data_IF_329313552650
#
_entry.id   IF_329313552650
#
_cell.length_a   1.000
_cell.length_b   1.000
_cell.length_c   1.000
_cell.angle_alpha   90.00
_cell.angle_beta   90.00
_cell.angle_gamma   90.00
#
_symmetry.space_group_name_H-M   'P 1'
#
loop_
_entity.id
_entity.type
_entity.pdbx_description
1 polymer ?
#
# COMPACT_ATOMS: atom_id res chain seq x y z
N UNK A 1 -1.04 25.26 14.72
CA UNK A 1 -1.16 23.77 14.65
C UNK A 1 -1.60 23.41 12.61
N UNK A 2 -2.54 23.47 12.34
CA UNK A 2 -2.89 22.76 10.83
C UNK A 2 -1.93 22.73 9.58
N UNK A 3 -1.24 24.29 9.43
CA UNK A 3 -1.14 24.80 8.88
C UNK A 3 0.72 23.82 8.77
N UNK A 4 1.39 23.81 9.66
CA UNK A 4 2.62 23.00 10.30
C UNK A 4 2.38 21.58 9.89
N UNK A 5 1.27 20.83 10.07
CA UNK A 5 0.71 19.42 9.45
C UNK A 5 1.10 19.47 8.18
N UNK A 6 0.33 20.68 7.35
CA UNK A 6 0.47 20.66 6.01
C UNK A 6 1.70 21.17 5.54
N UNK A 7 2.69 21.57 6.24
CA UNK A 7 3.77 22.02 5.49
C UNK A 7 4.82 20.59 5.85
N UNK A 8 4.85 20.15 6.98
CA UNK A 8 5.20 19.11 7.17
C UNK A 8 5.02 17.95 5.90
N UNK A 9 3.48 17.25 5.92
CA UNK A 9 3.06 16.59 5.27
C UNK A 9 3.75 16.68 3.62
N UNK A 10 3.52 18.07 2.77
CA UNK A 10 4.07 18.27 1.76
C UNK A 10 5.45 18.48 1.69
N UNK A 11 6.16 19.05 2.62
CA UNK A 11 7.82 18.31 2.57
C UNK A 11 8.03 17.10 2.54
N UNK A 12 7.46 16.79 3.28
CA UNK A 12 7.70 14.51 3.24
C UNK A 12 7.68 14.24 1.98
N UNK A 13 6.14 14.87 1.13
CA UNK A 13 5.59 13.87 0.32
C UNK A 13 6.73 14.12 -0.40
N UNK A 14 6.62 15.25 -0.84
CA UNK A 14 8.26 16.04 -2.14
C UNK A 14 9.05 15.09 -2.31
N UNK A 15 9.98 15.28 -0.93
CA UNK A 15 10.82 14.34 -0.70
C UNK A 15 10.70 12.86 -0.69
N UNK A 16 10.12 12.27 -0.15
CA UNK A 16 9.55 10.79 -1.03
C UNK A 16 9.43 10.68 -2.52
N UNK A 17 8.70 11.81 -3.22
CA UNK A 17 8.91 12.19 -4.60
C UNK A 17 10.49 12.20 -5.26
N UNK A 18 10.81 12.90 -4.68
CA UNK A 18 12.09 13.24 -5.25
C UNK A 18 13.26 12.10 -5.08
N UNK A 19 13.14 11.14 -4.06
CA UNK A 19 13.65 9.91 -3.69
C UNK A 19 14.85 10.25 -2.74
N UNK A 20 14.07 10.94 -1.80
CA UNK A 20 15.10 11.33 -0.62
C UNK A 20 15.10 13.38 -0.13
N UNK A 21 16.25 13.37 1.10
CA UNK A 21 16.42 14.63 0.47
C UNK A 21 18.03 15.07 0.78
N UNK A 22 18.33 15.42 -0.37
CA UNK A 22 19.90 15.13 -0.93
C UNK A 22 20.45 15.96 0.36
N UNK A 23 20.33 17.32 0.87
CA UNK A 23 20.88 17.68 1.68
C UNK A 23 21.34 17.47 3.43
N UNK A 24 20.08 16.16 3.46
CA UNK A 24 20.73 15.21 4.79
C UNK A 24 21.29 13.95 4.35
N UNK A 25 21.15 13.17 3.64
CA UNK A 25 21.15 11.79 2.98
C UNK A 25 20.32 11.08 3.62
N UNK A 26 19.30 11.36 3.41
CA UNK A 26 17.73 10.76 3.96
C UNK A 26 17.57 10.29 2.74
N UNK A 27 16.94 8.39 2.30
CA UNK A 27 15.73 7.60 1.64
C UNK A 27 14.55 8.37 2.17
N UNK A 28 13.58 7.37 1.44
CA UNK A 28 12.37 7.71 1.23
C UNK A 28 12.05 7.70 3.32
N UNK A 29 12.33 6.41 3.51
CA UNK A 29 12.26 6.26 4.72
C UNK A 29 12.62 6.93 6.03
N UNK A 30 14.05 7.54 5.50
CA UNK A 30 14.71 8.57 6.68
C UNK A 30 13.36 9.82 6.22
N UNK A 31 13.30 10.33 5.63
CA UNK A 31 12.32 11.49 4.99
C UNK A 31 11.01 11.27 5.51
N UNK A 32 10.43 9.89 5.70
CA UNK A 32 9.12 9.65 6.19
C UNK A 32 9.08 10.29 8.36
N UNK A 33 10.37 9.37 8.23
CA UNK A 33 10.46 9.21 10.00
C UNK A 33 11.23 10.53 10.12
N UNK A 34 11.47 11.28 9.81
CA UNK A 34 11.98 12.81 10.39
C UNK A 34 11.02 13.48 10.25
N UNK A 35 9.75 13.14 9.36
CA UNK A 35 8.66 13.72 9.36
C UNK A 35 7.86 13.71 10.70
N UNK A 36 7.38 12.16 10.76
CA UNK A 36 6.92 11.95 12.38
C UNK A 36 7.37 12.23 13.24
N UNK A 37 8.83 12.29 13.21
CA UNK A 37 9.28 13.28 14.70
C UNK A 37 8.81 14.54 14.51
N UNK A 38 8.90 15.68 13.65
CA UNK A 38 8.48 16.96 13.81
C UNK A 38 7.24 16.89 13.98
N UNK A 39 6.06 16.10 13.74
CA UNK A 39 4.91 16.32 14.27
C UNK A 39 4.86 15.52 15.66
N UNK A 40 5.25 14.61 16.07
CA UNK A 40 5.71 14.63 17.52
C UNK A 40 5.92 15.28 18.49
N UNK A 41 6.92 15.65 18.05
CA UNK A 41 7.66 16.29 18.70
C UNK A 41 7.70 18.19 19.42
N UNK A 42 6.38 18.39 17.88
CA UNK A 42 5.62 19.84 17.75
C UNK A 42 4.08 19.56 18.48
N UNK A 43 4.17 18.26 19.24
CA UNK A 43 3.19 17.75 20.05
C UNK A 43 1.38 17.65 18.92
N UNK A 44 1.65 17.42 17.59
CA UNK A 44 0.77 17.36 16.77
C UNK A 44 -0.21 15.99 17.18
N UNK A 45 0.56 14.66 17.11
CA UNK A 45 0.43 13.79 17.36
C UNK A 45 1.01 12.99 18.91
N UNK A 46 0.60 12.48 19.37
CA UNK A 46 0.71 11.74 20.97
C UNK A 46 1.91 10.80 19.98
N UNK A 47 2.72 10.38 21.27
CA UNK A 47 3.71 9.27 20.60
C UNK A 47 3.16 7.68 20.53
N UNK A 48 1.92 7.81 21.60
CA UNK A 48 1.34 6.68 21.38
C UNK A 48 0.18 6.60 20.45
N UNK A 49 -0.05 7.43 20.20
CA UNK A 49 -1.21 7.61 18.92
C UNK A 49 0.02 7.60 17.54
N UNK A 50 0.78 7.84 17.41
CA UNK A 50 2.06 7.52 16.56
C UNK A 50 2.41 5.92 16.56
N UNK A 51 2.48 5.34 17.32
CA UNK A 51 2.80 3.67 17.72
C UNK A 51 1.80 3.44 17.62
N UNK A 52 0.46 3.58 17.36
CA UNK A 52 -0.97 2.72 16.72
C UNK A 52 -0.94 3.28 15.64
N UNK A 53 -0.46 3.83 14.94
CA UNK A 53 -0.94 4.25 14.07
C UNK A 53 -0.09 3.35 12.68
N UNK A 54 0.83 2.48 13.80
CA UNK A 54 1.43 1.64 12.66
C UNK A 54 1.10 -0.01 12.75
N UNK A 55 0.57 -0.30 11.54
CA UNK A 55 0.15 -1.77 10.99
C UNK A 55 0.91 -2.75 10.89
N UNK A 56 1.64 -3.01 11.88
CA UNK A 56 2.56 -4.42 12.38
C UNK A 56 2.41 -5.30 10.97
N UNK A 57 0.88 -5.99 11.01
CA UNK A 57 0.89 -6.89 10.28
C UNK A 57 0.87 -7.06 8.51
N UNK A 58 1.14 -5.20 7.94
CA UNK A 58 1.13 -4.95 6.97
C UNK A 58 2.54 -4.88 6.57
N UNK A 59 3.38 -4.37 7.44
CA UNK A 59 4.79 -4.38 7.70
C UNK A 59 5.51 -5.92 7.40
N UNK A 60 5.08 -6.36 8.30
CA UNK A 60 5.67 -8.14 8.35
C UNK A 60 5.39 -8.08 6.74
N UNK A 61 4.20 -8.02 6.58
CA UNK A 61 3.42 -9.10 5.07
C UNK A 61 4.45 -7.99 3.86
N UNK A 62 4.83 -6.51 4.26
CA UNK A 62 5.69 -6.02 2.67
C UNK A 62 6.96 -6.06 3.09
N UNK A 63 7.57 -6.79 4.35
CA UNK A 63 8.93 -6.78 4.57
C UNK A 63 9.32 -8.56 3.77
N UNK A 64 8.40 -9.00 4.36
CA UNK A 64 8.57 -10.68 3.96
C UNK A 64 8.58 -10.67 2.16
N UNK A 65 7.38 -10.12 1.35
CA UNK A 65 7.79 -9.90 0.24
C UNK A 65 8.93 -8.68 -0.32
N UNK A 66 9.68 -8.29 0.31
CA UNK A 66 10.90 -7.68 -0.16
C UNK A 66 12.00 -8.78 0.28
N UNK A 67 11.96 -9.60 0.88
CA UNK A 67 13.12 -10.72 1.05
C UNK A 67 12.50 -11.59 -0.11
N UNK A 68 11.53 -12.18 -0.17
CA UNK A 68 11.29 -13.35 -0.96
C UNK A 68 11.84 -12.75 -2.84
N UNK A 69 11.18 -11.59 -3.06
CA UNK A 69 11.64 -11.14 -4.08
C UNK A 69 13.30 -10.48 -3.80
N UNK A 70 13.88 -10.12 -3.04
CA UNK A 70 15.48 -10.30 -3.02
C UNK A 70 16.08 -12.02 -2.98
N UNK A 71 15.64 -12.82 -2.76
CA UNK A 71 15.90 -13.96 -3.05
C UNK A 71 15.66 -14.79 -4.23
N UNK A 72 14.44 -14.16 -4.66
CA UNK A 72 14.29 -14.25 -6.06
C UNK A 72 15.26 -13.81 -7.28
N UNK A 73 15.81 -12.16 -6.77
CA UNK A 73 16.73 -11.66 -7.61
C UNK A 73 17.95 -12.31 -7.30
N UNK A 74 18.11 -12.94 -5.95
CA UNK A 74 20.00 -13.75 -6.24
C UNK A 74 19.86 -14.90 -6.56
N UNK A 75 19.09 -15.81 -6.71
CA UNK A 75 18.70 -16.88 -7.88
C UNK A 75 18.40 -16.52 -8.95
N UNK A 76 18.62 -15.41 -9.66
CA UNK A 76 18.36 -15.47 -11.26
C UNK A 76 17.33 -15.80 -11.61
N UNK A 77 16.32 -15.57 -11.15
CA UNK A 77 15.11 -15.89 -11.31
C UNK A 77 14.34 -15.15 -12.13
N UNK A 78 14.58 -13.83 -11.88
CA UNK A 78 13.62 -12.89 -12.85
C UNK A 78 14.39 -12.68 -14.20
N UNK A 79 15.90 -12.95 -14.25
CA UNK A 79 16.34 -12.87 -15.65
C UNK A 79 15.93 -14.20 -15.89
N UNK A 80 15.74 -15.11 -15.44
CA UNK A 80 15.29 -16.60 -16.70
C UNK A 80 13.81 -16.24 -16.66
N UNK A 81 13.07 -15.94 -16.16
CA UNK A 81 11.70 -15.49 -16.54
C UNK A 81 11.64 -14.92 -17.31
N UNK A 82 12.60 -13.41 -17.28
CA UNK A 82 12.25 -12.43 -18.69
C UNK A 82 13.10 -13.03 -19.89
N UNK A 83 14.31 -13.51 -20.49
CA UNK A 83 14.83 -14.40 -21.32
C UNK A 83 13.55 -15.50 -21.46
N UNK A 84 12.61 -16.06 -21.16
CA UNK A 84 11.78 -16.84 -21.52
C UNK A 84 10.53 -16.34 -22.14
N UNK A 85 10.20 -15.59 -21.59
CA UNK A 85 9.22 -14.58 -22.18
C UNK A 85 10.08 -13.64 -23.29
N UNK A 86 10.91 -13.00 -23.73
CA UNK A 86 11.50 -12.22 -24.85
C UNK A 86 12.10 -13.39 -25.79
N UNK A 87 11.92 -14.98 -25.54
CA UNK A 87 12.08 -15.64 -25.95
C UNK A 87 10.34 -15.91 -27.31
N UNK A 88 9.72 -16.04 -26.32
CA UNK A 88 8.27 -15.72 -27.06
C UNK A 88 8.15 -14.72 -28.14
N UNK A 89 8.23 -15.19 -29.35
CA UNK A 89 7.35 -14.23 -30.84
C UNK A 89 6.49 -13.54 -30.59
N UNK A 90 5.97 -13.34 -29.64
CA UNK A 90 4.80 -12.02 -29.09
C UNK A 90 5.20 -10.27 -29.51
N UNK A 91 4.21 -9.93 -30.34
CA UNK A 91 4.11 -8.04 -30.50
C UNK A 91 3.88 -7.79 -28.68
N UNK A 92 4.61 -6.85 -28.17
CA UNK A 92 4.50 -5.77 -27.04
C UNK A 92 3.12 -5.54 -26.71
N UNK A 93 2.03 -5.46 -27.41
CA UNK A 93 0.77 -5.42 -27.33
C UNK A 93 0.08 -6.62 -26.74
N UNK A 94 0.48 -7.97 -27.25
CA UNK A 94 -0.03 -9.44 -26.93
C UNK A 94 0.63 -9.75 -25.16
N UNK A 95 1.83 -9.41 -25.22
CA UNK A 95 2.67 -9.04 -23.91
C UNK A 95 1.83 -8.59 -22.44
N UNK A 96 1.28 -7.28 -22.91
CA UNK A 96 0.86 -6.28 -22.02
C UNK A 96 -0.61 -7.07 -21.90
N UNK A 97 -1.03 -7.51 -23.00
CA UNK A 97 -3.03 -8.09 -22.57
C UNK A 97 -2.77 -8.80 -22.01
N UNK A 98 -1.63 -10.03 -22.17
CA UNK A 98 -1.59 -11.13 -21.16
C UNK A 98 -1.75 -11.00 -19.63
N UNK A 99 -0.47 -10.21 -19.58
CA UNK A 99 -0.10 -9.58 -18.38
C UNK A 99 -1.33 -9.22 -17.37
N UNK A 100 -1.83 -7.81 -17.91
CA UNK A 100 -2.92 -7.64 -17.37
C UNK A 100 -4.45 -8.70 -17.28
N UNK A 101 -4.21 -9.29 -18.31
CA UNK A 101 -5.31 -10.79 -18.14
C UNK A 101 -4.79 -11.34 -16.82
N UNK A 102 -3.29 -11.64 -16.95
CA UNK A 102 -3.00 -12.72 -16.06
C UNK A 102 -3.57 -12.15 -14.31
N UNK A 103 -2.86 -10.75 -14.21
CA UNK A 103 -2.67 -9.84 -13.05
C UNK A 103 -4.21 -9.54 -12.26
N UNK A 104 -5.18 -9.12 -13.45
CA UNK A 104 -6.21 -8.93 -13.22
C UNK A 104 -7.21 -10.01 -12.96
N UNK A 105 -7.45 -11.28 -13.63
CA UNK A 105 -8.04 -12.62 -12.97
C UNK A 105 -7.32 -13.22 -11.72
N UNK A 106 -6.31 -12.66 -11.75
CA UNK A 106 -5.42 -13.16 -9.70
C UNK A 106 -6.10 -12.17 -9.20
N UNK A 107 -5.87 -11.36 -8.99
CA UNK A 107 -6.79 -9.86 -8.41
C UNK A 107 -8.36 -9.97 -8.07
N UNK A 108 -8.59 -10.86 -8.92
CA UNK A 108 -10.52 -10.86 -8.51
C UNK A 108 -10.60 -12.14 -8.06
N UNK A 109 -9.71 -13.24 -7.85
CA UNK A 109 -9.89 -13.88 -7.34
C UNK A 109 -9.90 -13.71 -5.96
N UNK A 110 -8.73 -12.98 -5.52
CA UNK A 110 -7.89 -13.01 -4.29
C UNK A 110 -8.83 -11.60 -3.68
N UNK A 111 -9.70 -10.74 -4.44
CA UNK A 111 -10.37 -9.57 -3.87
C UNK A 111 -11.45 -10.03 -3.44
N UNK A 112 -12.31 -10.93 -4.60
CA UNK A 112 -13.66 -11.71 -4.07
C UNK A 112 -13.88 -12.54 -2.90
N UNK A 113 -13.39 -12.28 -1.50
CA UNK A 113 -14.42 -12.79 -0.72
C UNK A 113 -15.77 -12.56 -0.51
N UNK A 114 -16.68 -13.22 -1.32
CA UNK A 114 -18.29 -13.36 -1.29
C UNK A 114 -18.70 -13.38 0.19
N UNK A 115 -19.58 -11.55 0.07
CA UNK A 115 -20.30 -11.37 1.28
C UNK A 115 -21.15 -12.29 1.14
N UNK A 116 -21.80 -13.29 2.05
CA UNK A 116 -22.94 -13.98 2.29
C UNK A 116 -23.99 -12.83 1.77
N UNK A 117 -25.16 -13.21 1.64
CA UNK A 117 -26.27 -12.67 1.53
C UNK A 117 -26.66 -12.04 2.47
N UNK A 118 -26.71 -10.87 3.19
CA UNK A 118 -27.20 -10.54 4.09
C UNK A 118 -29.12 -10.92 4.13
N UNK A 119 -29.43 -11.86 4.39
CA UNK A 119 -31.13 -12.01 4.49
C UNK A 119 -31.26 -10.68 5.25
N UNK A 120 -32.57 -9.67 4.65
CA UNK A 120 -33.10 -8.42 5.68
C UNK A 120 -33.88 -8.81 6.42
N UNK A 121 -33.73 -8.33 7.17
CA UNK A 121 -34.78 -8.39 8.50
C UNK A 121 -36.01 -8.07 8.00
N UNK A 122 -36.73 -8.28 7.93
CA UNK A 122 -38.47 -7.96 8.46
C UNK A 122 -38.66 -6.72 8.84
N UNK A 123 -39.06 -5.37 8.32
CA UNK A 123 -39.55 -4.66 8.73
C UNK A 123 -40.49 -4.36 9.94
N UNK A 124 -39.99 -3.72 11.00
CA UNK A 124 -41.24 -3.02 11.60
C UNK A 124 -42.37 -2.89 11.04
N UNK A 125 -43.38 -3.51 11.66
CA UNK A 125 -44.77 -3.08 11.96
C UNK A 125 -44.88 -1.97 12.41
N UNK A 126 -45.19 -0.62 12.06
CA UNK A 126 -46.17 0.18 12.31
C UNK A 126 -46.62 0.29 13.54
N UNK A 127 -45.85 1.60 14.07
CA UNK A 127 -46.77 2.29 14.88
C UNK A 127 -47.83 3.10 14.49
N UNK A 128 -48.76 2.92 14.88
CA UNK A 128 -50.23 3.91 14.86
C UNK A 128 -51.19 3.13 15.50
N UNK A 129 -51.59 3.32 16.21
CA UNK A 129 -53.00 3.45 16.67
C UNK A 129 -53.49 3.90 18.55
N UNK A 130 -53.21 4.99 18.42
CA UNK A 130 -54.44 5.38 19.48
C UNK A 130 -55.44 5.16 19.37
N UNK A 131 -56.63 6.18 19.88
CA UNK A 131 -56.56 6.72 21.43
C UNK A 131 -56.69 5.78 22.70
#
# INVERSE_FOLDING_TARGET
>A
MTAFVVVVFCVVYLGMILGGLPFLQLDRTGVALLGAIALVGAGAVSPEAAARSIHLPTLILLFSFMVISAQMRLGGFYTWVTRRIAALALSPALLLGALIGVVGTLSAVFSKRARPPRKGGRSFRSTAGRP
#
